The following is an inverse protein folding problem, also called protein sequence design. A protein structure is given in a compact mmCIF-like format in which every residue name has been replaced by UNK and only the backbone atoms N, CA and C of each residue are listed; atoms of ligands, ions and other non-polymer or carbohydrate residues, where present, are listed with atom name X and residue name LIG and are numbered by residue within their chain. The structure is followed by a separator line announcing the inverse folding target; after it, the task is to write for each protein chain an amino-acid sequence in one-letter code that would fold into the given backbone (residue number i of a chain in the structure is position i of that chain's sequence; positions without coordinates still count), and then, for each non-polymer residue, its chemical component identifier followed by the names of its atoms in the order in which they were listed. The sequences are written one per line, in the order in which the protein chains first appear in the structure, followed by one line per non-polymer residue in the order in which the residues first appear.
data_IF_671790814098
#
_entry.id   IF_671790814098
#
_cell.length_a   1.000
_cell.length_b   1.000
_cell.length_c   1.000
_cell.angle_alpha   90.00
_cell.angle_beta   90.00
_cell.angle_gamma   90.00
#
_symmetry.space_group_name_H-M   'P 1'
#
loop_
_entity.id
_entity.type
_entity.pdbx_description
1 polymer ?
#
# COMPACT_ATOMS: atom_id res chain seq x y z
N UNK A 1 -34.84 12.23 -4.56
CA UNK A 1 -34.43 11.19 -4.60
C UNK A 1 -32.42 11.29 -4.00
N UNK A 2 -32.06 11.60 -2.61
CA UNK A 2 -30.71 12.37 -1.98
C UNK A 2 -30.00 11.00 -1.88
N UNK A 3 -29.30 10.67 -2.82
CA UNK A 3 -27.96 9.63 -2.77
C UNK A 3 -26.98 10.53 -1.54
N UNK A 4 -27.15 9.69 -0.57
CA UNK A 4 -25.58 10.25 0.23
C UNK A 4 -24.48 9.84 -0.44
N UNK A 5 -23.57 10.73 -0.66
CA UNK A 5 -22.50 10.60 -0.98
C UNK A 5 -21.32 10.44 0.09
N UNK A 6 -20.95 9.22 0.78
CA UNK A 6 -19.95 8.79 1.87
C UNK A 6 -18.94 9.56 1.35
N UNK A 7 -18.16 10.87 1.63
CA UNK A 7 -17.19 11.41 0.78
C UNK A 7 -16.10 10.30 1.11
N UNK A 8 -15.39 10.34 -0.51
CA UNK A 8 -14.50 8.97 -0.57
C UNK A 8 -13.16 9.91 0.91
N UNK A 9 -12.79 9.32 1.68
CA UNK A 9 -11.44 9.67 2.86
C UNK A 9 -10.11 8.89 1.93
N UNK A 10 -9.60 9.25 1.52
CA UNK A 10 -8.22 8.44 1.53
C UNK A 10 -7.57 8.24 2.60
N UNK A 11 -7.66 6.86 3.21
CA UNK A 11 -6.39 6.13 4.21
C UNK A 11 -5.06 6.44 4.10
N UNK A 12 -4.39 6.91 2.71
CA UNK A 12 -3.11 6.81 2.65
C UNK A 12 -3.14 8.17 1.81
N UNK A 13 -2.49 9.04 2.10
CA UNK A 13 -2.13 10.37 1.25
C UNK A 13 -0.96 10.44 1.24
N UNK A 14 -0.19 10.66 0.14
CA UNK A 14 1.06 10.72 -0.74
C UNK A 14 2.73 10.26 0.17
N UNK A 15 2.47 9.00 0.83
CA UNK A 15 3.58 8.22 1.53
C UNK A 15 4.38 7.74 0.44
N UNK A 16 5.76 8.25 0.35
CA UNK A 16 6.92 7.95 -0.02
C UNK A 16 8.03 6.98 1.33
N UNK A 17 8.33 5.66 0.96
CA UNK A 17 9.40 5.08 1.93
C UNK A 17 9.64 4.21 1.57
N UNK A 18 11.51 4.45 1.49
CA UNK A 18 12.16 3.01 0.94
C UNK A 18 13.00 2.19 2.22
N UNK A 19 12.81 0.67 2.18
CA UNK A 19 13.48 -0.50 3.30
C UNK A 19 14.45 -1.06 2.68
N UNK A 20 15.95 -0.53 2.99
CA UNK A 20 17.16 -1.57 2.24
C UNK A 20 16.92 -2.69 3.21
N UNK A 21 17.75 -3.57 2.10
CA UNK A 21 17.44 -5.26 2.38
C UNK A 21 18.50 -5.42 3.99
N UNK A 22 17.59 -6.08 4.85
CA UNK A 22 18.68 -6.34 6.27
C UNK A 22 17.84 -5.28 6.95
N UNK A 23 16.76 -4.26 6.87
CA UNK A 23 15.99 -2.99 7.81
C UNK A 23 14.89 -3.83 7.96
N UNK A 24 14.81 -3.19 9.42
CA UNK A 24 13.16 -3.27 9.83
C UNK A 24 12.83 -1.67 9.95
N UNK A 25 11.56 -1.78 9.17
CA UNK A 25 11.04 -0.16 9.67
C UNK A 25 9.57 -0.63 10.53
N UNK A 26 9.51 0.19 11.70
CA UNK A 26 8.30 0.51 12.07
C UNK A 26 7.86 1.47 12.02
N UNK A 27 6.39 1.13 11.76
CA UNK A 27 5.14 2.34 11.45
C UNK A 27 4.60 2.30 12.72
N UNK A 28 4.10 3.54 13.05
CA UNK A 28 3.32 4.19 14.49
C UNK A 28 2.53 5.27 13.63
N UNK A 29 1.58 5.48 15.07
CA UNK A 29 0.22 6.46 14.80
C UNK A 29 -0.51 6.39 15.04
N UNK A 30 -1.46 7.24 15.19
CA UNK A 30 -2.99 7.04 15.98
C UNK A 30 -4.05 5.69 14.76
N UNK A 31 -5.10 5.32 16.03
CA UNK A 31 -5.60 4.73 15.01
C UNK A 31 -6.61 5.65 14.08
N UNK A 32 -6.61 4.69 12.85
CA UNK A 32 -7.23 5.59 12.03
C UNK A 32 -6.16 6.15 10.75
N UNK A 33 -5.09 5.97 11.46
CA UNK A 33 -3.83 7.24 10.89
C UNK A 33 -3.71 6.45 9.69
N UNK A 34 -3.98 4.99 8.84
CA UNK A 34 -3.95 4.79 7.35
C UNK A 34 -2.70 3.43 7.46
N UNK A 35 -1.84 3.03 8.59
CA UNK A 35 -1.15 2.25 8.89
C UNK A 35 -1.54 0.98 8.14
N UNK A 36 -2.42 0.38 8.74
CA UNK A 36 -3.32 -1.39 8.56
C UNK A 36 -3.39 -1.25 6.78
N UNK A 37 -3.76 -0.20 6.49
CA UNK A 37 -4.34 0.09 4.70
C UNK A 37 -2.68 -0.41 4.00
N UNK A 38 -2.06 0.81 5.01
CA UNK A 38 -0.84 0.81 3.94
C UNK A 38 0.24 -0.50 3.81
N UNK A 39 -0.06 -0.85 5.05
CA UNK A 39 1.15 -2.26 5.27
C UNK A 39 0.20 -3.27 4.35
N UNK A 40 -1.07 -3.18 3.89
CA UNK A 40 -1.94 -4.35 3.41
C UNK A 40 -1.52 -3.77 1.73
N UNK A 41 -1.49 -2.91 1.21
CA UNK A 41 -1.30 -2.74 0.14
C UNK A 41 0.99 -2.77 -0.34
N UNK A 42 1.43 -2.73 0.71
CA UNK A 42 2.71 -3.64 0.21
C UNK A 42 2.79 -4.74 0.36
N UNK A 43 1.87 -5.49 0.85
CA UNK A 43 1.84 -6.76 0.57
C UNK A 43 0.56 -7.44 -0.51
N UNK A 44 -0.10 -6.32 -1.10
CA UNK A 44 -0.96 -6.50 -2.58
C UNK A 44 -2.40 -7.48 -1.56
N UNK A 45 -2.67 -6.88 -0.95
CA UNK A 45 -3.91 -7.41 0.23
C UNK A 45 -5.03 -6.53 -0.26
N UNK A 46 -4.48 -5.31 -0.84
CA UNK A 46 -5.31 -4.06 -0.59
C UNK A 46 -5.29 -2.96 -2.10
N UNK A 47 -5.49 -3.07 -3.38
CA UNK A 47 -5.08 -2.31 -4.14
C UNK A 47 -4.94 -0.70 -3.78
N UNK A 48 -3.86 -0.33 -4.22
CA UNK A 48 -3.53 1.09 -4.34
C UNK A 48 -4.25 2.02 -5.43
N UNK A 49 -4.73 3.40 -4.98
CA UNK A 49 -5.87 4.17 -5.58
C UNK A 49 -4.63 4.96 -7.07
N UNK A 50 -3.11 5.20 -6.73
CA UNK A 50 -2.40 5.65 -7.31
C UNK A 50 -0.84 5.45 -7.12
N UNK A 51 0.01 5.53 -7.55
CA UNK A 51 1.77 5.38 -7.16
C UNK A 51 1.89 3.88 -7.50
N UNK A 52 3.55 3.55 -6.71
CA UNK A 52 4.10 2.40 -7.60
C UNK A 52 4.35 1.95 -6.44
N UNK A 53 4.87 0.28 -5.50
CA UNK A 53 5.26 -0.31 -5.32
C UNK A 53 5.86 -1.07 -5.30
N UNK A 54 7.27 -0.95 -5.58
CA UNK A 54 8.42 -1.59 -5.86
C UNK A 54 9.32 -2.53 -5.24
N UNK A 55 9.53 -3.82 -5.13
CA UNK A 55 10.24 -4.98 -4.51
C UNK A 55 11.23 -5.60 -5.66
N UNK A 56 12.46 -5.35 -5.16
CA UNK A 56 13.76 -6.10 -5.23
C UNK A 56 13.74 -5.11 -7.11
N UNK A 57 13.36 -4.26 -7.33
CA UNK A 57 13.67 -3.15 -8.36
C UNK A 57 12.26 -3.88 -9.35
N UNK A 58 11.52 -4.48 -9.08
CA UNK A 58 10.29 -4.66 -9.56
C UNK A 58 8.92 -3.89 -9.29
N UNK A 59 7.92 -3.15 -10.32
CA UNK A 59 6.96 -3.12 -9.93
C UNK A 59 5.91 -4.14 -9.67
N UNK A 60 5.37 -4.05 -8.31
CA UNK A 60 4.42 -5.59 -7.98
C UNK A 60 3.38 -5.32 -8.62
N UNK A 61 2.86 -4.01 -8.67
CA UNK A 61 1.49 -3.84 -9.35
C UNK A 61 1.30 -4.20 -10.59
N UNK A 62 2.51 -4.69 -11.25
CA UNK A 62 2.08 -4.69 -12.57
C UNK A 62 2.63 -6.70 -12.95
N UNK A 63 2.85 -6.95 -12.04
CA UNK A 63 3.52 -8.58 -11.61
C UNK A 63 1.86 -9.36 -11.65
N UNK A 64 2.07 -10.76 -12.33
CA UNK A 64 0.77 -11.73 -12.43
C UNK A 64 1.16 -12.20 -10.77
N UNK A 65 -0.03 -12.98 -10.68
CA UNK A 65 -0.34 -13.95 -9.00
C UNK A 65 1.35 -14.47 -9.39
N UNK A 66 1.31 -15.42 -10.47
CA UNK A 66 2.79 -16.38 -10.77
C UNK A 66 4.19 -15.72 -10.06
N UNK A 67 4.38 -14.82 -10.95
CA UNK A 67 5.16 -14.14 -10.95
C UNK A 67 5.66 -13.26 -9.51
N UNK A 68 4.73 -12.62 -9.14
CA UNK A 68 4.74 -12.73 -7.42
C UNK A 68 4.93 -13.41 -6.32
N UNK A 69 4.96 -14.41 -6.35
CA UNK A 69 5.26 -15.85 -5.94
C UNK A 69 6.19 -17.22 -5.87
N UNK A 70 6.59 -16.77 -6.75
CA UNK A 70 8.16 -17.89 -7.58
C UNK A 70 8.90 -16.94 -7.27
N UNK A 71 9.38 -15.71 -6.92
CA UNK A 71 10.68 -14.98 -6.33
C UNK A 71 11.45 -15.88 -5.22
#
# INVERSE_FOLDING_TARGET
MNRNHDPYIDAVLDVSLSIEQGKTLGLVGESGAGKTTLGRSIVRLTEITSGTITFEGADIGQMSSNDLFDN
#
